data_IF_388683314976
#
_entry.id   IF_388683314976
#
_cell.length_a   1.000
_cell.length_b   1.000
_cell.length_c   1.000
_cell.angle_alpha   90.00
_cell.angle_beta   90.00
_cell.angle_gamma   90.00
#
_symmetry.space_group_name_H-M   'P 1'
#
loop_
_entity.id
_entity.type
_entity.pdbx_description
1 polymer ?
#
# COMPACT_ATOMS: atom_id res chain seq x y z
N UNK A 1 -25.24 -18.61 -7.02
CA UNK A 1 -24.45 -17.85 -7.34
C UNK A 1 -23.24 -18.21 -8.12
N UNK A 2 -22.79 -16.69 -8.93
CA UNK A 2 -21.99 -17.35 -9.44
C UNK A 2 -20.77 -18.39 -9.25
N UNK A 3 -19.89 -18.66 -10.28
CA UNK A 3 -18.36 -19.78 -9.89
C UNK A 3 -17.08 -18.88 -10.10
N UNK A 4 -17.86 -17.14 -10.15
CA UNK A 4 -16.45 -16.43 -9.99
C UNK A 4 -16.37 -15.51 -8.62
N UNK A 5 -15.13 -15.09 -8.02
CA UNK A 5 -15.08 -14.01 -7.08
C UNK A 5 -14.43 -12.93 -7.10
N UNK A 6 -14.36 -12.08 -6.12
CA UNK A 6 -13.95 -10.86 -6.49
C UNK A 6 -12.23 -11.27 -5.42
N UNK A 7 -11.21 -10.76 -6.03
CA UNK A 7 -9.86 -11.01 -5.75
C UNK A 7 -9.62 -9.68 -5.21
N UNK A 8 -9.37 -9.77 -3.40
CA UNK A 8 -9.09 -8.26 -2.65
C UNK A 8 -7.82 -8.47 -2.13
N UNK A 9 -7.23 -7.56 -2.31
CA UNK A 9 -5.29 -7.31 -2.27
C UNK A 9 -5.00 -6.09 -1.16
N UNK A 10 -4.23 -6.13 -0.22
CA UNK A 10 -4.10 -5.13 0.67
C UNK A 10 -3.04 -4.91 1.50
N UNK A 11 -3.06 -4.10 2.64
CA UNK A 11 -2.08 -4.29 3.81
C UNK A 11 -3.45 -4.53 4.56
N UNK A 12 -3.06 -3.92 6.01
CA UNK A 12 -4.02 -3.95 7.33
C UNK A 12 -5.18 -3.38 7.40
N UNK A 13 -5.93 -2.10 6.19
CA UNK A 13 -6.85 -2.26 5.89
C UNK A 13 -7.87 -3.32 5.17
N UNK A 14 -6.92 -4.21 4.86
CA UNK A 14 -7.70 -5.11 4.01
C UNK A 14 -7.70 -6.46 4.56
N UNK A 15 -6.62 -6.72 5.75
CA UNK A 15 -6.77 -7.87 6.33
C UNK A 15 -7.33 -7.91 7.15
N UNK A 16 -8.50 -9.39 6.49
CA UNK A 16 -9.42 -10.71 7.31
C UNK A 16 -8.85 -10.54 8.51
N UNK A 17 -8.03 -10.98 9.12
CA UNK A 17 -7.34 -11.00 10.12
C UNK A 17 -6.52 -10.11 11.03
N UNK A 18 -6.75 -9.03 10.45
CA UNK A 18 -6.48 -7.47 11.06
C UNK A 18 -6.71 -7.85 12.76
N UNK A 19 -5.57 -7.34 13.60
CA UNK A 19 -6.00 -7.14 15.10
C UNK A 19 -4.82 -5.51 15.74
N UNK A 20 -5.58 -4.71 16.34
CA UNK A 20 -5.38 -3.73 16.78
C UNK A 20 -3.96 -3.87 17.50
N UNK A 21 -2.96 -3.00 17.10
CA UNK A 21 -1.82 -3.34 17.97
C UNK A 21 -1.52 -2.43 19.25
N UNK A 22 -2.07 -1.13 19.30
CA UNK A 22 -2.27 -0.54 20.26
C UNK A 22 -3.77 -1.01 21.02
N UNK A 23 -4.25 -1.37 20.60
CA UNK A 23 -6.02 -2.29 21.49
C UNK A 23 -5.96 -4.07 21.12
N UNK A 24 -5.17 -4.68 21.74
CA UNK A 24 -4.88 -6.29 21.43
C UNK A 24 -6.15 -6.51 22.06
N UNK A 25 -6.66 -6.34 23.07
CA UNK A 25 -8.30 -6.69 23.23
C UNK A 25 -9.35 -6.68 22.55
N UNK A 26 -9.28 -5.61 21.56
CA UNK A 26 -10.29 -5.32 20.74
C UNK A 26 -10.88 -6.05 20.04
N UNK A 27 -12.33 -6.61 20.18
CA UNK A 27 -13.06 -7.06 18.96
C UNK A 27 -12.75 -6.43 17.26
N UNK A 28 -12.12 -6.90 16.68
CA UNK A 28 -12.13 -6.83 15.14
C UNK A 28 -12.26 -7.73 14.03
N UNK A 29 -13.42 -8.40 15.05
CA UNK A 29 -13.85 -10.04 14.13
C UNK A 29 -14.79 -9.34 12.82
N UNK A 30 -15.33 -8.08 12.66
CA UNK A 30 -16.26 -7.29 11.96
C UNK A 30 -15.65 -7.53 10.40
N UNK A 31 -17.08 -7.80 9.51
CA UNK A 31 -16.27 -7.51 8.37
C UNK A 31 -15.72 -6.24 7.46
N UNK A 32 -14.79 -6.86 6.61
CA UNK A 32 -13.55 -5.61 6.25
C UNK A 32 -14.50 -5.15 4.82
N UNK A 33 -13.91 -3.98 4.43
CA UNK A 33 -14.32 -3.60 3.12
C UNK A 33 -14.68 -4.79 1.87
N UNK A 34 -13.69 -5.81 2.21
CA UNK A 34 -13.90 -6.75 0.61
C UNK A 34 -15.00 -7.48 0.88
N UNK A 35 -15.45 -7.67 2.11
CA UNK A 35 -16.66 -8.53 2.33
C UNK A 35 -17.51 -8.00 2.59
N UNK A 36 -17.82 -6.93 2.66
CA UNK A 36 -18.88 -5.37 2.51
C UNK A 36 -19.00 -5.62 0.91
N UNK A 37 -18.20 -5.42 0.22
CA UNK A 37 -18.20 -5.15 -1.46
C UNK A 37 -18.85 -6.59 -2.32
N UNK A 38 -18.30 -7.46 -1.37
CA UNK A 38 -18.57 -8.62 -2.08
C UNK A 38 -20.12 -9.12 -1.65
N UNK A 39 -20.80 -9.09 -0.17
CA UNK A 39 -22.73 -8.70 -0.09
C UNK A 39 -23.06 -7.65 -0.95
N UNK A 40 -22.01 -6.48 -1.40
CA UNK A 40 -23.12 -5.80 -2.21
C UNK A 40 -23.00 -6.00 -3.70
N UNK A 41 -22.19 -6.99 -4.10
CA UNK A 41 -22.15 -7.55 -5.42
C UNK A 41 -22.61 -9.09 -5.77
N UNK A 42 -22.99 -9.55 -4.85
CA UNK A 42 -23.58 -10.86 -4.24
C UNK A 42 -22.08 -11.20 -5.08
N UNK A 43 -20.63 -11.42 -4.37
CA UNK A 43 -19.75 -12.16 -5.06
C UNK A 43 -19.05 -12.56 -3.64
N UNK A 44 -18.89 -14.14 -4.26
CA UNK A 44 -17.93 -14.41 -3.40
C UNK A 44 -16.74 -13.42 -3.28
N UNK A 45 -16.04 -13.43 -1.83
CA UNK A 45 -14.30 -12.93 -1.94
C UNK A 45 -13.19 -13.77 -1.49
N UNK A 46 -12.11 -13.64 -2.12
CA UNK A 46 -10.95 -14.20 -2.09
C UNK A 46 -10.02 -13.01 -1.51
N UNK A 47 -9.87 -12.75 -0.17
CA UNK A 47 -9.50 -11.72 0.62
C UNK A 47 -7.93 -12.39 0.62
N UNK A 48 -6.67 -11.61 0.28
CA UNK A 48 -5.72 -11.74 0.36
C UNK A 48 -4.56 -10.76 0.89
N UNK A 49 -5.11 -9.77 1.45
CA UNK A 49 -4.52 -9.37 2.51
C UNK A 49 -4.01 -8.95 3.54
N UNK A 50 -3.03 -8.36 3.84
CA UNK A 50 -2.05 -8.94 5.03
C UNK A 50 -1.43 -7.46 6.17
N UNK A 51 -1.58 -7.45 7.03
CA UNK A 51 -1.06 -5.94 7.84
C UNK A 51 0.34 -6.40 7.52
N UNK A 52 1.09 -5.42 7.46
CA UNK A 52 2.29 -4.48 7.27
C UNK A 52 2.81 -4.87 5.72
N UNK A 53 1.98 -5.35 4.82
CA UNK A 53 2.54 -5.77 3.35
C UNK A 53 3.04 -4.34 2.28
N UNK A 54 3.61 -4.48 1.76
CA UNK A 54 4.69 -3.15 0.51
C UNK A 54 3.90 -3.66 -0.35
N UNK A 55 3.86 -2.78 -0.93
CA UNK A 55 3.30 -2.85 -2.81
C UNK A 55 4.11 -3.27 -3.27
N UNK A 56 4.99 -3.85 -3.16
CA UNK A 56 5.99 -5.35 -3.96
C UNK A 56 5.38 -6.74 -3.20
N UNK A 57 5.66 -6.65 -2.36
CA UNK A 57 4.87 -8.07 -2.00
C UNK A 57 2.80 -8.06 -2.33
N UNK A 58 2.11 -7.17 -2.43
CA UNK A 58 0.76 -6.38 -2.49
C UNK A 58 0.77 -7.49 -4.40
N UNK A 59 1.60 -7.06 -5.37
CA UNK A 59 1.91 -6.86 -6.74
C UNK A 59 2.12 -8.64 -6.78
N UNK A 60 2.77 -8.86 -6.07
CA UNK A 60 3.52 -10.38 -6.61
C UNK A 60 2.51 -11.40 -5.85
N UNK A 61 1.56 -10.94 -4.87
CA UNK A 61 0.62 -12.28 -4.22
C UNK A 61 -0.43 -11.73 -5.50
N UNK A 62 -1.22 -10.90 -5.77
CA UNK A 62 -2.18 -9.87 -7.04
C UNK A 62 -1.75 -10.94 -8.24
N UNK A 63 -0.53 -10.77 -8.82
CA UNK A 63 -0.28 -11.82 -9.76
C UNK A 63 0.01 -12.94 -9.89
N UNK A 64 0.74 -13.84 -8.76
CA UNK A 64 0.78 -15.21 -8.67
C UNK A 64 -0.66 -15.67 -8.55
N UNK A 65 -1.79 -15.01 -7.79
CA UNK A 65 -3.11 -15.34 -7.55
C UNK A 65 -3.92 -15.36 -8.81
N UNK A 66 -3.66 -14.27 -9.38
CA UNK A 66 -4.26 -14.35 -10.91
C UNK A 66 -3.78 -15.29 -12.04
N UNK A 67 -2.76 -15.72 -12.23
CA UNK A 67 -2.19 -16.74 -13.13
C UNK A 67 -2.86 -17.93 -12.48
N UNK A 68 -2.62 -18.53 -11.58
CA UNK A 68 -3.59 -19.90 -11.23
C UNK A 68 -4.96 -19.54 -11.50
N UNK A 69 -5.49 -18.83 -11.08
CA UNK A 69 -7.12 -18.51 -10.63
C UNK A 69 -7.88 -17.53 -11.88
N UNK A 70 -7.20 -16.78 -13.26
CA UNK A 70 -7.85 -15.79 -13.65
C UNK A 70 -9.76 -16.59 -13.96
N UNK A 71 -9.60 -17.56 -14.64
CA UNK A 71 -11.09 -17.84 -14.92
C UNK A 71 -11.81 -17.93 -13.86
N UNK A 72 -11.35 -17.56 -12.89
CA UNK A 72 -12.46 -17.84 -11.69
C UNK A 72 -12.88 -16.33 -10.92
N UNK A 73 -11.82 -15.79 -11.54
CA UNK A 73 -12.10 -14.16 -10.68
C UNK A 73 -12.93 -13.61 -12.13
N UNK A 74 -13.77 -12.57 -11.16
CA UNK A 74 -15.21 -11.41 -11.83
C UNK A 74 -14.01 -9.98 -11.44
N UNK A 75 -13.54 -9.70 -10.71
CA UNK A 75 -13.09 -8.23 -10.23
C UNK A 75 -11.31 -8.22 -9.64
N UNK A 76 -10.68 -7.92 -10.05
CA UNK A 76 -9.43 -7.97 -9.17
C UNK A 76 -9.87 -6.29 -8.55
N UNK A 77 -9.58 -6.08 -7.24
CA UNK A 77 -9.79 -5.20 -6.42
C UNK A 77 -8.22 -4.54 -5.55
N UNK A 78 -7.47 -3.62 -6.01
CA UNK A 78 -6.24 -3.98 -5.02
C UNK A 78 -5.93 -2.53 -4.31
N UNK A 79 -5.69 -2.52 -2.95
CA UNK A 79 -5.65 -1.04 -1.97
C UNK A 79 -4.12 -1.07 -1.48
N UNK A 80 -3.93 0.05 -2.46
CA UNK A 80 -1.78 0.37 -2.18
C UNK A 80 -2.15 0.75 -0.51
N UNK A 81 -0.59 0.43 -0.27
CA UNK A 81 -0.22 0.91 1.15
C UNK A 81 0.66 2.11 1.10
N UNK A 82 1.23 2.70 2.11
CA UNK A 82 2.61 3.36 2.17
C UNK A 82 3.35 3.43 0.94
N UNK A 83 4.00 4.27 -0.04
CA UNK A 83 4.40 3.94 -0.98
C UNK A 83 5.87 3.65 -0.62
N UNK A 84 6.45 4.43 0.49
CA UNK A 84 7.86 3.94 1.02
C UNK A 84 8.10 2.23 1.56
N UNK A 85 7.11 1.76 1.80
CA UNK A 85 7.44 0.53 2.20
C UNK A 85 8.11 -0.50 1.45
N UNK A 86 9.02 -1.30 1.85
CA UNK A 86 9.51 -2.28 0.64
C UNK A 86 9.65 -3.55 0.91
N UNK A 87 9.41 -4.45 0.39
CA UNK A 87 9.72 -5.70 1.00
C UNK A 87 11.88 -6.16 0.68
N UNK A 88 12.40 -6.98 2.23
CA UNK A 88 13.98 -7.48 1.09
C UNK A 88 14.03 -8.73 1.62
N UNK A 89 14.29 -9.17 0.55
CA UNK A 89 14.03 -11.30 0.50
C UNK A 89 12.44 -11.70 0.61
N UNK A 90 12.00 -11.08 -0.63
CA UNK A 90 10.80 -12.04 -0.63
C UNK A 90 9.48 -11.56 0.15
N UNK A 91 10.10 -11.71 2.04
CA UNK A 91 8.92 -11.75 2.68
C UNK A 91 9.03 -10.85 4.00
N UNK A 92 9.94 -10.30 3.86
CA UNK A 92 10.18 -9.45 4.93
C UNK A 92 9.76 -7.74 4.45
N UNK A 93 8.95 -7.33 4.95
CA UNK A 93 7.76 -6.11 4.53
C UNK A 93 8.67 -4.53 5.99
N UNK A 94 8.98 -3.66 5.15
CA UNK A 94 9.66 -2.71 6.21
C UNK A 94 8.93 -1.29 5.58
N UNK A 95 8.43 -0.54 7.10
CA UNK A 95 7.98 0.87 7.30
C UNK A 95 8.99 1.51 7.32
N UNK A 96 9.71 2.23 6.45
CA UNK A 96 10.48 3.25 7.23
C UNK A 96 10.18 4.30 8.29
N UNK A 97 8.87 4.70 7.93
CA UNK A 97 8.16 5.79 8.81
C UNK A 97 8.39 5.57 10.14
N UNK A 98 7.99 3.93 10.78
CA UNK A 98 8.17 3.24 11.67
C UNK A 98 9.36 3.50 12.47
N UNK A 99 10.89 3.64 11.81
CA UNK A 99 12.24 3.64 11.81
C UNK A 99 12.83 4.85 12.26
N UNK A 100 12.33 6.02 11.30
CA UNK A 100 13.32 6.83 11.51
C UNK A 100 12.07 7.92 12.78
N UNK A 101 10.88 7.45 13.39
CA UNK A 101 10.33 8.08 14.48
C UNK A 101 10.58 7.53 15.48
N UNK A 102 11.06 6.11 15.77
CA UNK A 102 11.44 5.50 16.98
C UNK A 102 12.55 4.35 16.58
N UNK A 103 13.97 5.24 16.92
CA UNK A 103 15.20 4.67 16.62
C UNK A 103 15.13 3.32 17.56
N UNK A 104 14.89 3.19 18.19
CA UNK A 104 14.71 2.51 19.48
C UNK A 104 13.86 1.24 19.49
N UNK A 105 12.90 1.53 18.09
CA UNK A 105 11.65 0.03 17.81
C UNK A 105 12.59 -0.88 17.58
N UNK A 106 12.60 -2.01 18.75
CA UNK A 106 12.52 -3.10 18.88
C UNK A 106 12.11 -3.85 17.63
N UNK A 107 12.72 -4.85 16.62
CA UNK A 107 12.50 -5.43 15.65
C UNK A 107 11.09 -6.50 16.11
N UNK A 108 9.85 -6.29 16.23
CA UNK A 108 9.37 -7.06 17.00
C UNK A 108 9.42 -8.73 16.39
N UNK A 109 9.69 -9.67 16.96
CA UNK A 109 9.11 -10.89 17.23
C UNK A 109 9.06 -11.88 15.45
N UNK A 110 9.85 -11.33 14.85
CA UNK A 110 9.55 -12.80 13.72
C UNK A 110 11.40 -12.74 13.82
N UNK A 111 11.70 -14.23 14.26
CA UNK A 111 12.76 -14.48 14.44
C UNK A 111 13.58 -13.92 15.59
N UNK A 112 13.78 -13.85 16.42
CA UNK A 112 15.13 -13.49 17.27
C UNK A 112 16.49 -13.83 16.62
N UNK A 113 16.60 -15.18 15.69
CA UNK A 113 17.85 -15.31 15.81
C UNK A 113 18.22 -14.83 14.09
N UNK A 114 17.32 -14.29 13.87
CA UNK A 114 17.46 -13.51 12.18
C UNK A 114 17.71 -11.94 12.69
N UNK A 115 17.46 -11.42 14.03
CA UNK A 115 17.71 -9.95 14.02
C UNK A 115 18.96 -9.47 14.27
N UNK A 116 20.26 -10.19 14.44
CA UNK A 116 21.46 -9.41 14.23
C UNK A 116 21.84 -8.93 12.66
N UNK A 117 21.58 -9.85 11.58
CA UNK A 117 21.89 -10.25 10.57
C UNK A 117 21.26 -9.49 9.86
N UNK A 118 20.04 -8.87 10.29
CA UNK A 118 18.63 -7.78 9.81
C UNK A 118 19.13 -6.67 10.36
N UNK A 119 19.83 -6.66 11.47
CA UNK A 119 20.39 -4.59 12.30
C UNK A 119 21.43 -4.66 11.40
N UNK A 120 22.07 -5.73 10.52
CA UNK A 120 23.60 -5.20 10.12
C UNK A 120 22.93 -4.88 8.74
N UNK A 121 22.05 -5.92 8.18
CA UNK A 121 21.81 -5.20 6.37
C UNK A 121 20.95 -4.23 6.59
N UNK A 122 20.07 -3.97 7.56
CA UNK A 122 19.36 -2.50 7.50
C UNK A 122 20.32 -1.38 8.12
N UNK A 123 21.22 -1.31 8.77
CA UNK A 123 22.05 -0.35 8.82
C UNK A 123 23.35 0.02 7.98
N UNK A 124 23.47 -1.03 7.14
CA UNK A 124 24.73 -0.65 6.39
C UNK A 124 24.03 -0.85 4.62
N UNK A 125 23.11 -1.34 4.61
CA UNK A 125 22.33 -1.04 2.90
C UNK A 125 20.95 -0.19 2.69
N UNK A 126 20.18 -0.14 4.03
CA UNK A 126 18.84 0.50 4.09
C UNK A 126 19.38 1.85 4.62
N UNK A 127 19.88 2.12 5.53
CA UNK A 127 20.58 3.72 5.83
C UNK A 127 21.77 4.40 4.80
N UNK A 128 22.40 3.47 4.67
CA UNK A 128 23.70 4.04 3.99
C UNK A 128 23.01 4.01 2.33
N UNK A 129 22.51 2.98 1.88
CA UNK A 129 22.40 3.49 0.55
C UNK A 129 21.04 3.91 0.13
N UNK A 130 19.50 3.27 0.61
CA UNK A 130 18.53 4.00 0.72
C UNK A 130 17.99 5.44 1.17
N UNK A 131 18.49 5.69 2.17
CA UNK A 131 18.35 7.23 3.32
C UNK A 131 19.70 7.64 3.55
N UNK A 132 20.88 8.01 2.29
CA UNK A 132 21.97 8.71 2.03
C UNK A 132 21.10 10.02 1.76
N UNK A 133 21.41 11.22 2.87
CA UNK A 133 21.03 12.37 1.68
C UNK A 133 21.61 12.43 0.42
N UNK A 134 22.63 12.19 0.42
CA UNK A 134 23.07 12.40 -0.71
C UNK A 134 22.41 11.70 -1.99
N UNK A 135 21.45 10.51 -1.61
CA UNK A 135 20.85 9.94 -2.73
C UNK A 135 19.53 10.82 -2.92
N UNK A 136 19.49 12.01 -3.70
CA UNK A 136 18.58 12.95 -3.99
C UNK A 136 17.38 11.99 -5.17
N UNK A 137 17.25 10.33 -5.40
CA UNK A 137 16.42 10.16 -6.20
C UNK A 137 15.57 9.03 -5.27
N UNK A 138 15.65 8.94 -4.27
CA UNK A 138 15.12 7.68 -3.47
C UNK A 138 13.74 7.60 -3.66
N UNK A 139 12.96 8.70 -3.51
CA UNK A 139 11.87 9.13 -3.54
C UNK A 139 11.39 8.56 -5.13
N UNK A 140 12.09 9.83 -6.10
CA UNK A 140 11.75 9.12 -7.54
C UNK A 140 11.59 7.40 -7.68
N UNK A 141 12.53 7.14 -7.35
CA UNK A 141 12.59 5.60 -7.29
C UNK A 141 11.67 4.57 -6.65
N UNK A 142 11.04 4.94 -5.27
CA UNK A 142 9.83 4.61 -4.81
C UNK A 142 8.98 4.66 -5.82
N UNK A 143 7.94 6.04 -6.33
CA UNK A 143 7.27 6.67 -6.83
C UNK A 143 6.92 5.56 -7.93
N UNK A 144 8.28 5.66 -9.14
CA UNK A 144 8.38 5.07 -9.97
C UNK A 144 8.23 3.30 -10.26
N UNK A 145 8.45 2.65 -9.10
CA UNK A 145 8.48 1.46 -8.86
C UNK A 145 7.02 0.91 -8.45
N UNK A 146 6.25 1.97 -7.47
CA UNK A 146 4.87 2.03 -7.30
C UNK A 146 3.99 1.94 -8.58
N UNK A 147 4.25 3.05 -9.70
CA UNK A 147 3.92 2.99 -10.81
C UNK A 147 4.42 1.62 -11.99
N UNK A 148 5.08 1.18 -11.72
CA UNK A 148 5.24 0.13 -12.17
C UNK A 148 4.83 -1.40 -11.88
N UNK A 149 4.43 -1.33 -10.45
CA UNK A 149 3.66 -1.93 -9.82
C UNK A 149 2.06 -1.99 -10.24
N UNK A 150 1.61 -0.94 -10.11
CA UNK A 150 -0.06 -0.53 -10.57
C UNK A 150 0.37 -1.16 -12.23
N UNK A 151 1.16 -0.36 -13.19
CA UNK A 151 0.81 -1.23 -14.50
C UNK A 151 0.90 -2.74 -14.50
N UNK A 152 2.18 -3.21 -13.80
CA UNK A 152 1.97 -5.04 -14.19
C UNK A 152 0.55 -5.36 -13.29
N UNK A 153 -0.43 -4.87 -12.24
CA UNK A 153 -1.31 -5.21 -12.31
C UNK A 153 -2.68 -4.89 -13.39
N UNK A 154 -2.33 -4.45 -13.44
CA UNK A 154 -3.35 -3.66 -14.74
C UNK A 154 -3.32 -4.50 -15.99
N UNK A 155 -1.85 -4.56 -16.74
CA UNK A 155 -1.59 -5.10 -17.74
C UNK A 155 -1.92 -7.26 -17.44
N UNK A 156 -1.88 -7.40 -16.31
CA UNK A 156 -1.78 -8.86 -15.92
C UNK A 156 -3.67 -9.00 -16.16
N UNK A 157 -4.79 -8.07 -15.23
CA UNK A 157 -5.74 -8.21 -15.68
C UNK A 157 -6.32 -7.80 -17.25
N UNK A 158 -6.03 -7.04 -17.41
CA UNK A 158 -6.12 -6.73 -18.80
C UNK A 158 -6.20 -7.86 -20.08
N UNK A 159 -5.12 -8.66 -20.09
CA UNK A 159 -4.82 -9.91 -20.19
C UNK A 159 -5.41 -10.90 -20.53
N UNK A 160 -5.74 -11.04 -19.53
CA UNK A 160 -7.10 -12.17 -18.72
C UNK A 160 -8.46 -11.42 -18.66
N UNK A 161 -8.66 -10.52 -19.52
CA UNK A 161 -9.96 -9.75 -19.57
C UNK A 161 -10.66 -9.81 -18.22
N UNK A 162 -9.89 -9.29 -17.18
CA UNK A 162 -10.52 -9.10 -15.89
C UNK A 162 -10.85 -7.60 -15.45
N UNK A 163 -11.37 -7.66 -14.74
CA UNK A 163 -11.93 -5.93 -14.26
C UNK A 163 -11.11 -5.85 -13.12
N UNK A 164 -11.05 -4.68 -13.12
CA UNK A 164 -10.29 -4.20 -11.62
C UNK A 164 -10.49 -2.71 -11.01
N UNK A 165 -10.11 -2.60 -10.08
CA UNK A 165 -10.07 -1.44 -9.28
C UNK A 165 -8.94 -1.33 -8.51
N UNK A 166 -7.99 -0.23 -8.61
CA UNK A 166 -7.21 0.18 -7.64
C UNK A 166 -7.31 1.54 -6.82
N UNK A 167 -6.47 1.27 -5.55
CA UNK A 167 -7.16 2.74 -4.71
C UNK A 167 -5.39 2.95 -3.82
N UNK A 168 -5.55 3.97 -3.17
CA UNK A 168 -4.40 4.23 -2.28
C UNK A 168 -5.56 4.00 -0.56
N UNK A 169 -4.69 2.91 -0.16
CA UNK A 169 -5.72 2.88 1.45
C UNK A 169 -4.85 4.01 2.06
N UNK A 170 -3.82 3.88 2.24
CA UNK A 170 -2.75 4.66 3.22
C UNK A 170 -2.36 6.08 2.73
N UNK A 171 -3.37 7.41 2.29
CA UNK A 171 -2.65 8.34 2.32
C UNK A 171 -2.43 8.36 0.73
N UNK A 172 -3.24 9.67 0.09
CA UNK A 172 -2.60 10.34 -1.07
C UNK A 172 -0.75 10.48 -0.56
N UNK A 173 -0.31 11.33 -1.74
CA UNK A 173 1.09 11.96 -1.14
C UNK A 173 1.24 12.90 -0.85
N UNK A 174 1.55 12.94 0.53
CA UNK A 174 1.69 13.85 1.32
C UNK A 174 3.04 14.81 1.28
N UNK A 175 3.09 15.67 0.38
CA UNK A 175 4.73 16.04 -0.16
C UNK A 175 5.09 16.64 0.90
N UNK A 176 4.23 17.88 2.20
CA UNK A 176 4.54 18.60 2.92
C UNK A 176 5.28 17.37 4.00
N UNK A 177 4.55 16.19 4.21
CA UNK A 177 5.37 15.06 5.24
C UNK A 177 6.23 14.24 4.77
N UNK A 178 6.70 14.38 3.52
CA UNK A 178 7.89 14.09 2.82
C UNK A 178 9.20 15.18 3.01
N UNK A 179 8.44 16.45 2.69
CA UNK A 179 9.82 17.61 3.04
C UNK A 179 10.24 17.45 4.42
N UNK A 180 9.27 17.38 4.74
CA UNK A 180 9.63 17.62 6.46
C UNK A 180 10.61 16.56 6.74
N UNK A 181 10.61 15.64 6.12
CA UNK A 181 11.06 14.07 6.57
C UNK A 181 12.68 14.10 6.15
N UNK A 182 12.21 14.72 4.76
CA UNK A 182 13.75 15.31 3.81
C UNK A 182 14.65 16.48 4.57
N UNK A 183 14.45 17.63 5.53
CA UNK A 183 14.54 18.32 6.40
C UNK A 183 15.36 17.87 6.97
N UNK A 184 14.56 17.22 8.07
CA UNK A 184 15.38 16.34 9.53
C UNK A 184 16.55 15.86 9.21
N UNK A 185 16.98 15.53 7.79
CA UNK A 185 17.54 14.06 7.28
C UNK A 185 19.02 15.24 7.09
N UNK A 186 18.83 16.35 6.10
CA UNK A 186 19.41 17.54 5.32
C UNK A 186 19.41 16.81 4.36
N UNK A 187 18.61 16.47 3.49
CA UNK A 187 17.94 16.36 2.27
C UNK A 187 17.43 17.61 1.36
N UNK A 188 18.02 17.95 0.27
CA UNK A 188 17.76 18.60 -0.97
C UNK A 188 16.34 18.04 -1.52
N UNK A 189 15.12 18.62 -1.93
CA UNK A 189 13.99 17.56 -2.19
C UNK A 189 13.96 18.81 -3.71
N UNK A 190 14.47 18.00 -5.10
CA UNK A 190 14.14 18.43 -6.11
C UNK A 190 13.51 17.47 -7.39
N UNK A 191 12.05 17.94 -6.85
CA UNK A 191 11.30 17.44 -8.08
C UNK A 191 11.86 17.42 -9.36
N UNK A 192 12.14 16.60 -10.50
CA UNK A 192 12.60 16.41 -11.31
C UNK A 192 11.23 16.15 -12.21
N UNK A 193 11.23 16.82 -13.73
CA UNK A 193 10.08 16.92 -14.81
C UNK A 193 9.58 15.88 -14.98
N UNK A 194 10.03 14.60 -14.62
CA UNK A 194 9.83 13.21 -14.89
C UNK A 194 8.57 12.86 -13.57
N UNK A 195 9.28 13.15 -12.33
CA UNK A 195 8.28 12.84 -11.26
C UNK A 195 7.26 13.70 -10.95
N UNK A 196 7.03 15.11 -11.79
CA UNK A 196 5.86 15.48 -11.69
C UNK A 196 4.86 14.70 -13.05
N UNK A 197 6.11 14.45 -13.97
CA UNK A 197 4.21 13.92 -15.39
C UNK A 197 4.06 12.76 -14.14
N UNK A 198 4.72 11.74 -14.00
CA UNK A 198 3.94 10.72 -13.51
C UNK A 198 2.65 10.76 -12.03
N UNK A 199 3.62 12.07 -11.51
CA UNK A 199 2.32 12.01 -10.02
C UNK A 199 1.16 12.75 -10.69
N UNK A 200 1.51 13.62 -12.05
CA UNK A 200 0.20 14.43 -12.33
C UNK A 200 -0.38 13.67 -13.24
N UNK A 201 0.22 12.11 -13.94
CA UNK A 201 -0.98 11.67 -15.00
C UNK A 201 -0.71 11.54 -16.28
N UNK A 202 0.30 13.10 -16.23
CA UNK A 202 0.96 12.73 -17.67
C UNK A 202 1.80 11.92 -17.59
N UNK A 203 1.40 10.36 -18.29
CA UNK A 203 2.50 9.47 -18.41
C UNK A 203 2.69 8.72 -20.03
N UNK A 204 1.88 9.98 -20.82
CA UNK A 204 2.38 9.86 -22.13
C UNK A 204 3.91 8.91 -22.57
N UNK A 205 4.03 7.87 -22.73
CA UNK A 205 5.19 7.26 -22.95
C UNK A 205 5.61 6.83 -22.36
N UNK A 206 5.58 6.31 -20.52
CA UNK A 206 6.17 5.68 -19.49
C UNK A 206 5.16 4.52 -19.21
N UNK A 207 4.14 5.30 -19.15
CA UNK A 207 3.24 4.11 -18.25
C UNK A 207 1.60 4.70 -19.27
N UNK A 208 0.71 3.77 -19.69
CA UNK A 208 -0.85 3.85 -20.01
C UNK A 208 -1.08 3.25 -18.45
N UNK A 209 -1.25 3.88 -17.89
CA UNK A 209 -2.19 4.07 -16.69
C UNK A 209 -3.87 4.33 -16.65
N UNK A 210 -4.81 3.35 -16.76
CA UNK A 210 -5.95 3.62 -17.36
C UNK A 210 -6.78 4.30 -15.95
N UNK A 211 -6.56 5.69 -16.09
CA UNK A 211 -6.76 6.37 -14.36
C UNK A 211 -8.25 6.40 -14.21
N UNK A 212 -9.56 5.83 -15.31
CA UNK A 212 -10.87 5.46 -14.91
C UNK A 212 -11.12 4.00 -13.41
N UNK A 213 -9.84 3.20 -13.69
CA UNK A 213 -9.60 2.45 -12.77
C UNK A 213 -8.73 2.62 -11.16
N UNK A 214 -8.41 3.80 -11.00
CA UNK A 214 -7.67 4.23 -10.39
C UNK A 214 -8.27 5.27 -9.20
N UNK A 215 -9.31 4.93 -8.07
CA UNK A 215 -9.85 5.55 -7.46
C UNK A 215 -9.30 6.69 -5.98
N UNK A 216 -9.25 7.69 -6.52
CA UNK A 216 -8.71 9.10 -5.63
C UNK A 216 -7.27 9.43 -6.26
N UNK A 217 -7.45 9.19 -8.48
CA UNK A 217 -6.44 10.22 -9.07
C UNK A 217 -6.99 10.99 -8.43
N UNK A 218 -5.92 11.98 -8.99
CA UNK A 218 -4.40 12.26 -9.11
C UNK A 218 -3.81 11.53 -7.93
N UNK A 219 -2.91 10.98 -7.76
CA UNK A 219 -2.48 10.50 -6.18
C UNK A 219 -1.85 11.38 -4.75
N UNK A 220 -1.64 12.88 -5.45
CA UNK A 220 -1.60 13.97 -4.85
C UNK A 220 -2.61 14.50 -3.97
N UNK A 221 -2.51 15.49 -2.53
CA UNK A 221 -3.43 15.90 -1.81
C UNK A 221 -3.64 16.88 -2.33
N UNK A 222 -2.57 18.06 -2.70
CA UNK A 222 -2.50 19.14 -2.97
C UNK A 222 -3.38 19.25 -4.69
N UNK A 223 -3.54 18.24 -4.92
CA UNK A 223 -4.20 17.93 -6.64
C UNK A 223 -5.63 17.54 -6.08
N UNK A 224 -6.04 17.14 -5.16
CA UNK A 224 -7.32 16.70 -5.03
C UNK A 224 -7.29 15.08 -5.05
N UNK A 225 -6.55 14.41 -4.57
CA UNK A 225 -6.28 13.15 -4.41
C UNK A 225 -6.10 13.00 -3.52
N UNK A 226 -6.87 11.78 -3.64
CA UNK A 226 -7.25 10.91 -1.70
C UNK A 226 -7.00 9.97 -1.91
N UNK A 227 -6.41 9.29 -0.59
CA UNK A 227 -6.68 8.14 -0.08
C UNK A 227 -7.82 7.79 0.95
N UNK A 228 -8.00 6.41 0.97
CA UNK A 228 -9.41 5.88 1.47
C UNK A 228 -8.90 5.99 3.22
N UNK A 229 -7.97 6.46 3.78
CA UNK A 229 -7.84 6.37 4.81
C UNK A 229 -8.10 8.22 5.44
N UNK A 230 -8.34 9.11 4.28
CA UNK A 230 -8.33 10.27 4.55
C UNK A 230 -9.88 10.79 4.76
N UNK A 231 -10.71 9.93 4.10
CA UNK A 231 -11.91 9.80 3.75
C UNK A 231 -12.60 9.22 5.50
N UNK A 232 -12.14 8.36 6.06
CA UNK A 232 -12.54 7.99 7.20
C UNK A 232 -12.66 9.24 8.64
N UNK A 233 -13.80 9.15 9.06
CA UNK A 233 -13.95 10.12 9.97
C UNK A 233 -12.95 10.00 11.26
N UNK A 234 -12.48 10.27 12.27
CA UNK A 234 -12.32 10.00 13.80
C UNK A 234 -12.92 9.11 14.13
N UNK A 235 -14.21 9.24 14.24
CA UNK A 235 -15.10 8.32 14.93
C UNK A 235 -15.52 6.81 14.20
N UNK A 236 -14.84 6.71 13.21
CA UNK A 236 -15.33 5.21 12.06
C UNK A 236 -13.70 4.78 12.20
N UNK A 237 -12.73 5.37 13.63
CA UNK A 237 -11.33 4.64 13.52
C UNK A 237 -11.48 3.84 14.71
N UNK A 238 -10.03 3.07 14.81
CA UNK A 238 -10.52 2.17 16.07
C UNK A 238 -10.11 3.17 17.14
N UNK A 239 -9.19 3.76 17.05
CA UNK A 239 -8.71 4.73 18.18
C UNK A 239 -8.28 6.13 17.44
N UNK A 240 -8.01 7.39 18.09
CA UNK A 240 -6.83 8.65 18.14
C UNK A 240 -5.78 8.27 17.82
N UNK A 241 -5.34 6.40 18.64
CA UNK A 241 -3.87 5.88 18.64
C UNK A 241 -4.09 4.71 17.50
N UNK A 242 -4.96 4.74 16.74
CA UNK A 242 -4.89 3.82 15.82
C UNK A 242 -5.90 4.11 14.67
N UNK A 243 -5.39 4.65 13.63
CA UNK A 243 -5.94 4.70 12.41
C UNK A 243 -6.53 3.97 11.98
N UNK A 244 -6.76 2.92 12.08
CA UNK A 244 -7.09 1.84 10.92
C UNK A 244 -8.77 1.85 11.28
N UNK A 245 -9.58 1.17 10.36
CA UNK A 245 -10.92 1.85 9.97
C UNK A 245 -11.67 1.03 11.19
N UNK A 246 -12.32 1.22 11.75
CA UNK A 246 -13.13 0.42 12.93
C UNK A 246 -14.50 -0.28 11.74
N UNK A 247 -15.64 -1.00 12.47
CA UNK A 247 -16.40 -1.14 11.44
C UNK A 247 -17.32 -0.50 10.85
N UNK A 248 -17.42 0.72 11.33
CA UNK A 248 -18.10 1.81 10.22
C UNK A 248 -17.52 2.41 9.31
N UNK A 249 -16.49 2.56 9.72
CA UNK A 249 -15.25 2.53 8.77
C UNK A 249 -14.41 1.94 7.28
N UNK A 250 -15.29 0.71 7.81
CA UNK A 250 -15.17 0.02 6.60
C UNK A 250 -16.38 -0.42 5.71
N UNK A 251 -17.62 -0.12 6.17
CA UNK A 251 -18.81 0.43 5.26
C UNK A 251 -18.28 1.76 4.64
N UNK A 252 -17.34 2.55 4.91
CA UNK A 252 -17.35 3.93 3.66
C UNK A 252 -16.17 3.37 2.54
N UNK A 253 -15.50 2.67 2.96
CA UNK A 253 -14.52 2.19 1.83
C UNK A 253 -14.89 1.44 0.84
#
# INVERSE_FOLDING_TARGET
KSSKYILAAGCSFTDPNFTSRPHPDMDTSFPKWPEILGEYLDLDVVNIGLSGKSNDSITRNVITHILKNHEKIELVVVGWTEIQRFTVYGELNFNPNNIFLNPDLKLRDHAESARPLFNYLYKKYLIDHYYNPKNKNLFNWQVKDWFDQMFQVQEICKKFDIKFIMSSLCGSIEIERYMKALDAVGGDFNFNTVQWALMFGNTEGLYDLDNKHYWGYPFIQAMGGKGMDQNIPKSHRISDSDMHPNELGHELI
#
